data_IF_652768656672
#
_entry.id   IF_652768656672
#
_cell.length_a   1.000
_cell.length_b   1.000
_cell.length_c   1.000
_cell.angle_alpha   90.00
_cell.angle_beta   90.00
_cell.angle_gamma   90.00
#
_symmetry.space_group_name_H-M   'P 1'
#
loop_
_entity.id
_entity.type
_entity.pdbx_description
1 polymer ?
#
# COMPACT_ATOMS: atom_id res chain seq x y z
N UNK A 1 -15.44 -18.94 11.40
CA UNK A 1 -14.43 -20.72 11.27
C UNK A 1 -13.03 -19.70 10.64
N UNK A 2 -12.37 -20.84 10.57
CA UNK A 2 -10.49 -20.30 10.05
C UNK A 2 -10.63 -20.31 8.89
N UNK A 3 -10.29 -18.96 7.94
CA UNK A 3 -10.20 -19.58 6.28
C UNK A 3 -9.48 -20.78 6.01
N UNK A 4 -10.40 -21.57 5.21
CA UNK A 4 -10.21 -22.91 4.74
C UNK A 4 -9.73 -22.58 3.52
N UNK A 5 -8.30 -22.35 2.71
CA UNK A 5 -7.70 -22.05 1.64
C UNK A 5 -8.17 -23.34 0.98
N UNK A 6 -8.64 -23.28 -0.43
CA UNK A 6 -9.24 -23.63 -1.17
C UNK A 6 -8.07 -25.11 -1.85
N UNK A 7 -7.08 -24.91 -2.13
CA UNK A 7 -5.77 -25.19 -2.74
C UNK A 7 -5.54 -26.78 -1.96
N UNK A 8 -5.23 -27.88 -1.95
CA UNK A 8 -5.18 -28.97 -1.39
C UNK A 8 -3.54 -29.04 -1.25
N UNK A 9 -2.98 -30.13 -0.73
CA UNK A 9 -1.55 -30.17 -0.36
C UNK A 9 -0.54 -30.18 -1.32
N UNK A 10 -1.49 -31.30 -2.29
CA UNK A 10 -0.47 -31.19 -3.52
C UNK A 10 -0.67 -30.21 -4.16
N UNK A 11 -1.52 -29.82 -4.58
CA UNK A 11 -1.55 -28.59 -5.24
C UNK A 11 -0.77 -27.15 -4.44
N UNK A 12 -0.48 -27.43 -3.23
CA UNK A 12 0.23 -26.85 -2.45
C UNK A 12 1.62 -26.58 -2.89
N UNK A 13 1.89 -28.15 -3.01
CA UNK A 13 3.32 -28.76 -3.37
C UNK A 13 3.62 -28.01 -4.62
N UNK A 14 2.86 -28.08 -6.07
CA UNK A 14 2.90 -27.88 -7.26
C UNK A 14 3.75 -26.27 -7.23
N UNK A 15 2.38 -25.32 -6.13
CA UNK A 15 2.72 -24.01 -6.48
C UNK A 15 4.20 -23.84 -5.83
N UNK A 16 4.62 -24.62 -4.80
CA UNK A 16 6.03 -24.25 -3.93
C UNK A 16 6.67 -24.65 -5.14
N UNK A 17 7.00 -25.82 -5.83
CA UNK A 17 7.88 -26.45 -6.91
C UNK A 17 7.89 -25.28 -7.61
N UNK A 18 7.20 -24.70 -8.31
CA UNK A 18 7.09 -23.92 -9.71
C UNK A 18 7.79 -22.55 -9.36
N UNK A 19 7.20 -21.81 -7.91
CA UNK A 19 7.32 -20.21 -7.71
C UNK A 19 9.31 -20.36 -6.87
N UNK A 20 9.56 -21.46 -6.08
CA UNK A 20 10.61 -21.45 -5.27
C UNK A 20 12.40 -21.10 -6.67
N UNK A 21 12.19 -20.73 -7.75
CA UNK A 21 13.56 -20.66 -8.50
C UNK A 21 13.03 -19.27 -9.09
N UNK A 22 14.13 -18.47 -8.23
CA UNK A 22 15.35 -19.18 -7.23
C UNK A 22 14.42 -17.72 -5.91
N UNK A 23 14.20 -19.14 -5.12
CA UNK A 23 14.48 -19.05 -3.08
C UNK A 23 12.72 -17.77 -3.26
N UNK A 24 12.29 -17.30 -4.23
CA UNK A 24 11.06 -16.53 -3.73
C UNK A 24 10.02 -16.84 -2.98
N UNK A 25 10.24 -15.48 -2.29
CA UNK A 25 8.87 -15.67 -0.79
C UNK A 25 7.44 -15.33 -1.43
N UNK A 26 6.68 -16.55 -1.42
CA UNK A 26 5.06 -16.51 -1.37
C UNK A 26 4.47 -15.76 -0.10
N UNK A 27 3.53 -15.00 -0.11
CA UNK A 27 2.64 -14.80 0.48
C UNK A 27 1.34 -14.69 1.26
N UNK A 28 0.94 -15.52 -0.15
CA UNK A 28 -0.53 -16.09 -0.26
C UNK A 28 -0.33 -16.56 -1.18
N UNK A 29 -1.55 -17.63 -1.73
CA UNK A 29 -1.90 -18.03 -2.90
C UNK A 29 -3.27 -18.98 -2.94
N UNK A 30 -3.88 -18.54 -4.13
CA UNK A 30 -5.44 -19.02 -3.88
C UNK A 30 -6.11 -19.25 -5.07
N UNK A 31 -6.77 -20.34 -5.35
CA UNK A 31 -7.73 -20.35 -6.89
C UNK A 31 -8.32 -19.21 -7.57
N UNK A 32 -7.60 -19.34 -8.77
CA UNK A 32 -8.01 -17.82 -9.41
C UNK A 32 -8.06 -18.21 -11.04
N UNK A 33 -8.61 -16.92 -12.05
CA UNK A 33 -8.37 -17.36 -13.48
C UNK A 33 -8.47 -15.81 -13.94
N UNK A 34 -8.19 -15.52 -14.92
CA UNK A 34 -7.11 -14.40 -15.52
C UNK A 34 -8.07 -13.87 -16.92
N UNK A 35 -8.69 -12.57 -16.48
CA UNK A 35 -9.34 -11.89 -17.69
C UNK A 35 -8.76 -10.57 -18.28
N UNK A 36 -9.02 -10.22 -19.41
CA UNK A 36 -8.80 -9.08 -20.27
C UNK A 36 -9.78 -8.07 -20.50
N UNK A 37 -9.45 -7.07 -20.69
CA UNK A 37 -10.05 -6.11 -21.23
C UNK A 37 -10.08 -5.54 -22.39
N UNK A 38 -9.81 -7.05 -23.66
CA UNK A 38 -9.12 -6.58 -24.56
C UNK A 38 -10.11 -7.68 -25.64
N UNK A 39 -10.31 -7.82 -27.19
CA UNK A 39 -10.40 -6.66 -27.82
C UNK A 39 -10.94 -5.37 -27.24
N UNK A 40 -12.29 -5.44 -26.81
CA UNK A 40 -12.94 -4.24 -26.29
C UNK A 40 -12.44 -3.95 -24.66
N UNK A 41 -12.27 -2.75 -24.60
CA UNK A 41 -12.21 -2.00 -23.22
C UNK A 41 -12.99 -2.19 -22.10
N UNK A 42 -14.75 -2.63 -22.85
CA UNK A 42 -15.74 -2.20 -21.95
C UNK A 42 -16.22 -3.52 -21.79
N UNK A 43 -15.40 -4.57 -22.44
CA UNK A 43 -16.58 -6.31 -21.91
C UNK A 43 -14.98 -6.95 -21.39
N UNK A 44 -14.65 -7.54 -20.18
CA UNK A 44 -14.03 -8.81 -19.64
C UNK A 44 -13.89 -9.89 -20.62
N UNK A 45 -12.96 -10.43 -21.18
CA UNK A 45 -12.63 -11.71 -21.57
C UNK A 45 -11.88 -12.46 -21.01
N UNK A 46 -12.29 -13.75 -21.14
CA UNK A 46 -11.65 -15.06 -19.81
C UNK A 46 -10.74 -15.10 -21.36
N UNK A 47 -9.42 -15.15 -20.96
CA UNK A 47 -7.69 -15.16 -21.50
C UNK A 47 -8.08 -17.17 -21.45
N UNK A 48 -8.39 -17.97 -20.68
CA UNK A 48 -8.22 -19.47 -20.70
C UNK A 48 -7.31 -19.90 -19.66
N UNK A 49 -7.19 -18.96 -19.06
CA UNK A 49 -6.04 -18.94 -18.01
C UNK A 49 -6.15 -18.95 -16.48
N UNK A 50 -6.14 -20.56 -15.91
CA UNK A 50 -6.90 -20.55 -14.46
C UNK A 50 -5.34 -21.32 -13.83
N UNK A 51 -5.81 -21.39 -12.45
CA UNK A 51 -4.66 -22.16 -11.92
C UNK A 51 -4.50 -21.64 -10.41
N UNK A 52 -3.36 -21.74 -9.28
CA UNK A 52 -3.48 -21.13 -8.17
C UNK A 52 -2.58 -19.89 -8.80
N UNK A 53 -3.10 -18.67 -8.15
CA UNK A 53 -2.75 -17.46 -8.11
C UNK A 53 -1.71 -17.47 -7.24
N UNK A 54 -0.42 -17.34 -7.38
CA UNK A 54 0.53 -16.88 -5.78
C UNK A 54 0.77 -15.28 -5.62
N UNK A 55 1.04 -14.33 -4.62
CA UNK A 55 1.14 -13.41 -4.40
C UNK A 55 3.12 -13.59 -3.64
N UNK A 56 3.78 -13.06 -4.78
CA UNK A 56 5.28 -13.60 -4.51
C UNK A 56 6.20 -12.58 -4.56
N UNK A 57 7.56 -12.11 -3.70
CA UNK A 57 9.00 -11.24 -3.83
C UNK A 57 9.59 -12.05 -4.20
N UNK A 58 10.33 -11.79 -5.23
CA UNK A 58 11.48 -12.28 -5.75
C UNK A 58 13.10 -11.64 -4.09
N UNK A 59 14.53 -12.37 -4.71
CA UNK A 59 15.57 -12.06 -3.94
C UNK A 59 15.68 -10.28 -3.81
N UNK A 60 15.46 -10.24 -4.87
CA UNK A 60 15.70 -8.66 -5.37
C UNK A 60 14.96 -7.71 -4.88
N UNK A 61 14.04 -8.23 -4.33
CA UNK A 61 12.85 -7.45 -3.24
C UNK A 61 11.74 -6.61 -4.50
N UNK A 62 11.66 -7.16 -5.83
CA UNK A 62 10.40 -6.92 -6.76
C UNK A 62 9.30 -8.14 -5.97
N UNK A 63 7.97 -7.32 -6.43
CA UNK A 63 6.64 -8.09 -6.32
C UNK A 63 6.16 -8.83 -7.76
N UNK A 64 5.82 -10.13 -8.15
CA UNK A 64 5.17 -10.54 -8.76
C UNK A 64 3.88 -11.09 -8.16
N UNK A 65 3.01 -11.25 -9.46
CA UNK A 65 1.77 -12.17 -8.82
C UNK A 65 2.51 -13.22 -10.45
N UNK A 66 2.29 -14.35 -9.72
CA UNK A 66 2.35 -15.43 -10.77
C UNK A 66 0.96 -16.76 -10.61
N UNK A 67 0.75 -17.28 -11.60
CA UNK A 67 -0.27 -18.25 -11.80
C UNK A 67 0.61 -19.10 -12.08
N UNK A 68 0.22 -20.58 -11.15
CA UNK A 68 0.63 -21.65 -11.63
C UNK A 68 -0.54 -22.93 -11.96
N UNK A 69 -0.13 -23.70 -13.26
CA UNK A 69 -1.30 -24.46 -13.55
C UNK A 69 -1.25 -25.88 -12.58
N UNK A 70 -2.72 -26.22 -12.20
CA UNK A 70 -2.89 -27.02 -11.31
C UNK A 70 -3.52 -28.58 -11.68
N UNK A 71 -4.24 -28.28 -13.41
CA UNK A 71 -4.48 -29.55 -14.09
C UNK A 71 -3.34 -30.03 -14.57
N UNK A 72 -2.01 -29.55 -15.33
CA UNK A 72 -1.33 -29.65 -15.90
C UNK A 72 0.07 -30.13 -14.92
N UNK A 73 1.36 -30.20 -16.41
CA UNK A 73 2.48 -30.17 -15.13
C UNK A 73 3.30 -28.51 -16.06
N UNK A 74 2.87 -27.26 -16.49
CA UNK A 74 3.19 -26.54 -17.37
C UNK A 74 4.23 -25.62 -16.29
N UNK A 75 3.49 -25.62 -14.69
CA UNK A 75 4.53 -24.60 -14.03
C UNK A 75 3.88 -23.41 -13.95
N UNK A 76 4.58 -22.34 -13.94
CA UNK A 76 3.69 -20.83 -13.92
C UNK A 76 3.56 -20.60 -15.45
N UNK A 77 1.93 -20.24 -15.80
CA UNK A 77 1.40 -19.84 -17.16
C UNK A 77 1.50 -18.62 -17.13
N UNK A 78 1.40 -17.83 -16.48
CA UNK A 78 1.17 -16.09 -16.63
C UNK A 78 1.57 -15.52 -15.15
N UNK A 79 2.79 -14.20 -15.56
CA UNK A 79 3.05 -13.89 -14.59
C UNK A 79 2.80 -12.01 -14.76
N UNK A 80 2.94 -11.27 -13.47
CA UNK A 80 2.94 -9.97 -13.80
C UNK A 80 3.46 -8.90 -13.16
N UNK A 81 4.57 -8.11 -12.94
CA UNK A 81 5.59 -7.62 -12.31
C UNK A 81 4.50 -6.38 -11.48
N UNK A 82 4.68 -6.08 -10.16
CA UNK A 82 4.12 -4.82 -9.56
C UNK A 82 5.06 -4.26 -8.88
N UNK A 83 4.66 -3.11 -10.13
CA UNK A 83 5.25 -1.77 -10.31
C UNK A 83 5.25 -0.62 -8.56
N UNK A 84 6.04 0.13 -8.61
CA UNK A 84 6.18 1.01 -6.91
C UNK A 84 4.83 2.01 -7.57
N UNK A 85 3.56 2.35 -6.53
CA UNK A 85 2.50 2.76 -6.56
C UNK A 85 1.72 1.81 -6.92
N UNK A 86 1.70 0.47 -7.53
CA UNK A 86 0.63 -0.02 -8.04
C UNK A 86 -0.75 0.00 -7.39
N UNK A 87 -1.98 0.47 -8.28
CA UNK A 87 -3.30 0.57 -7.96
C UNK A 87 -3.94 -1.21 -8.56
N UNK A 88 -4.69 -1.47 -7.33
CA UNK A 88 -5.45 -2.96 -7.23
C UNK A 88 -6.80 -2.51 -6.53
N UNK A 89 -7.88 -3.10 -7.18
CA UNK A 89 -9.12 -2.50 -7.30
C UNK A 89 -10.10 -3.55 -6.56
N UNK A 90 -10.71 -3.97 -5.55
CA UNK A 90 -11.69 -4.62 -5.24
C UNK A 90 -13.37 -4.33 -5.61
N UNK A 91 -13.00 -4.61 -6.46
CA UNK A 91 -14.58 -4.23 -7.77
C UNK A 91 -15.92 -4.65 -7.38
N UNK A 92 -15.30 -6.46 -6.69
CA UNK A 92 -16.30 -7.43 -5.85
C UNK A 92 -15.95 -7.92 -4.91
N UNK A 93 -16.35 -8.66 -3.97
CA UNK A 93 -15.60 -9.73 -3.38
C UNK A 93 -14.67 -10.63 -3.92
N UNK A 94 -15.02 -11.23 -4.99
CA UNK A 94 -14.50 -12.39 -5.80
C UNK A 94 -13.54 -11.79 -6.92
N UNK A 95 -13.88 -10.43 -7.41
CA UNK A 95 -13.05 -10.05 -8.65
C UNK A 95 -12.50 -8.56 -8.37
N UNK A 96 -11.14 -8.72 -8.24
CA UNK A 96 -10.41 -7.41 -8.30
C UNK A 96 -10.14 -7.37 -9.72
N UNK A 97 -9.82 -5.71 -9.82
CA UNK A 97 -9.09 -5.26 -11.29
C UNK A 97 -7.61 -4.35 -11.27
N UNK A 98 -6.68 -4.25 -11.98
CA UNK A 98 -5.24 -3.23 -12.20
C UNK A 98 -5.18 -3.24 -13.66
N UNK A 99 -4.47 -2.16 -13.92
CA UNK A 99 -4.26 -1.77 -15.17
C UNK A 99 -2.51 -2.76 -15.32
N UNK A 100 -2.79 -3.29 -16.68
CA UNK A 100 -1.65 -4.03 -17.09
C UNK A 100 -1.38 -2.79 -18.62
N UNK A 101 0.11 -3.31 -18.85
CA UNK A 101 0.77 -2.48 -19.77
C UNK A 101 0.02 -1.60 -21.12
N UNK A 102 -1.06 -3.21 -21.63
CA UNK A 102 -1.59 -3.06 -23.13
C UNK A 102 -3.39 -3.04 -22.66
N UNK A 103 -3.75 -3.37 -21.44
CA UNK A 103 -5.23 -3.38 -21.24
C UNK A 103 -5.55 -3.51 -19.55
N UNK A 104 -6.90 -3.76 -19.44
CA UNK A 104 -7.43 -4.01 -17.59
C UNK A 104 -7.21 -5.25 -17.98
N UNK A 105 -7.00 -5.44 -16.18
CA UNK A 105 -6.61 -7.18 -16.27
C UNK A 105 -7.56 -7.29 -14.99
N UNK A 106 -7.96 -8.41 -14.72
CA UNK A 106 -9.26 -8.93 -14.10
C UNK A 106 -8.81 -10.13 -13.21
N UNK A 107 -8.91 -10.31 -12.16
CA UNK A 107 -8.77 -11.96 -11.70
C UNK A 107 -9.76 -12.17 -10.99
N UNK A 108 -10.46 -13.49 -11.17
CA UNK A 108 -11.89 -13.81 -10.50
C UNK A 108 -11.12 -14.92 -9.70
N UNK A 109 -11.31 -14.83 -8.31
CA UNK A 109 -11.29 -15.93 -7.38
C UNK A 109 -11.91 -16.75 -7.19
N UNK A 110 -11.74 -18.02 -6.68
CA UNK A 110 -12.94 -18.78 -6.46
C UNK A 110 -13.60 -19.21 -4.69
N UNK A 111 -12.81 -18.49 -4.29
CA UNK A 111 -13.08 -17.98 -2.58
C UNK A 111 -13.01 -16.63 -2.76
N UNK A 112 -14.09 -15.96 -1.72
CA UNK A 112 -13.87 -14.30 -1.25
C UNK A 112 -12.97 -14.38 0.04
N UNK A 113 -12.99 -15.23 1.04
CA UNK A 113 -12.28 -15.49 2.35
C UNK A 113 -10.73 -15.34 0.88
N UNK A 114 -10.20 -16.47 0.63
CA UNK A 114 -9.04 -15.47 -0.28
C UNK A 114 -8.57 -14.78 -0.73
N UNK A 115 -9.41 -14.40 -1.71
CA UNK A 115 -9.43 -12.90 -1.90
C UNK A 115 -9.17 -11.69 -1.08
N UNK A 116 -9.84 -11.97 -0.47
CA UNK A 116 -10.21 -10.68 0.66
C UNK A 116 -8.88 -10.53 1.53
N UNK A 117 -8.26 -12.04 1.61
CA UNK A 117 -7.10 -12.05 2.16
C UNK A 117 -6.20 -11.57 1.26
N UNK A 118 -5.77 -11.52 -0.18
CA UNK A 118 -5.26 -11.47 -0.99
C UNK A 118 -5.15 -10.18 -1.50
N UNK A 119 -6.49 -9.15 -1.65
CA UNK A 119 -5.98 -7.51 -1.94
C UNK A 119 -5.77 -7.17 -0.57
N UNK A 120 -5.69 -7.86 0.68
CA UNK A 120 -4.76 -6.83 2.22
C UNK A 120 -3.64 -7.17 1.91
N UNK A 121 -3.08 -8.34 1.22
CA UNK A 121 -1.44 -9.13 1.00
C UNK A 121 -1.04 -7.91 -0.40
N UNK A 122 -1.33 -7.27 -0.96
CA UNK A 122 -1.20 -7.00 -1.87
C UNK A 122 -1.30 -4.91 -1.53
N UNK A 123 -1.94 -4.50 -1.31
CA UNK A 123 -2.37 -3.35 -0.48
C UNK A 123 -1.69 -2.83 0.90
N UNK A 124 -1.48 -3.34 1.73
CA UNK A 124 -0.53 -3.72 2.72
C UNK A 124 0.91 -2.89 2.90
N UNK A 125 1.49 -2.70 1.36
CA UNK A 125 2.47 -2.57 1.68
C UNK A 125 2.35 -0.19 1.21
N UNK A 126 0.87 -0.17 0.90
CA UNK A 126 1.11 1.36 0.49
C UNK A 126 1.08 2.10 1.68
N UNK A 127 1.31 1.43 3.21
CA UNK A 127 1.23 2.11 4.68
C UNK A 127 2.53 2.06 4.73
N UNK A 128 3.73 1.24 4.89
CA UNK A 128 5.10 1.42 5.10
C UNK A 128 5.85 2.38 4.54
N UNK A 129 5.52 3.05 3.51
CA UNK A 129 6.44 3.86 3.23
C UNK A 129 5.64 5.36 3.40
N UNK A 130 4.85 5.61 4.41
CA UNK A 130 4.42 7.09 4.97
C UNK A 130 5.33 6.87 6.18
N UNK A 131 6.35 7.81 6.13
CA UNK A 131 7.27 8.15 7.49
C UNK A 131 7.35 7.73 8.25
N UNK A 132 8.66 7.34 8.26
CA UNK A 132 9.58 6.40 10.03
C UNK A 132 11.25 7.18 9.48
N UNK A 133 11.27 8.45 9.76
CA UNK A 133 12.55 9.74 9.61
C UNK A 133 12.67 10.05 10.91
N UNK A 134 13.67 9.78 11.64
CA UNK A 134 14.19 10.48 12.38
C UNK A 134 13.64 9.90 13.82
N UNK A 135 14.81 9.92 14.44
CA UNK A 135 16.78 10.10 15.11
C UNK A 135 17.05 9.17 16.12
N UNK A 136 18.38 9.31 16.19
CA UNK A 136 19.50 8.55 16.59
C UNK A 136 19.92 8.97 17.76
N UNK A 137 20.09 8.51 19.17
CA UNK A 137 21.69 8.78 19.76
C UNK A 137 21.26 8.12 20.99
N UNK A 138 21.80 7.52 22.15
CA UNK A 138 23.53 6.78 22.23
C UNK A 138 22.86 5.63 23.11
N UNK A 139 24.02 5.00 23.76
CA UNK A 139 25.73 4.58 24.15
C UNK A 139 25.76 3.21 24.24
N UNK A 140 27.03 2.29 24.80
CA UNK A 140 27.83 2.26 24.01
C UNK A 140 28.68 1.07 24.62
N UNK A 141 29.59 0.00 23.47
CA UNK A 141 30.60 -0.52 23.93
C UNK A 141 30.00 -1.79 23.93
N UNK A 142 31.32 -3.19 24.43
CA UNK A 142 31.06 -4.33 24.06
C UNK A 142 31.57 -5.20 25.54
N UNK A 143 31.38 -6.48 25.91
CA UNK A 143 32.82 -7.42 24.96
C UNK A 143 31.53 -8.90 24.61
N UNK A 144 32.15 -9.66 23.85
CA UNK A 144 31.93 -11.08 23.88
C UNK A 144 31.44 -12.06 25.03
N UNK A 145 30.89 -13.03 24.77
CA UNK A 145 31.09 -14.16 23.75
C UNK A 145 29.53 -15.24 23.63
N UNK A 146 29.30 -15.48 22.38
CA UNK A 146 28.01 -16.48 22.45
C UNK A 146 28.10 -17.85 23.18
N UNK A 147 26.57 -17.99 23.15
CA UNK A 147 26.31 -19.01 24.01
C UNK A 147 24.53 -19.35 23.67
N UNK A 148 24.03 -20.87 23.32
CA UNK A 148 22.45 -20.68 22.76
C UNK A 148 21.60 -19.58 23.95
N UNK A 149 20.64 -19.47 23.14
CA UNK A 149 19.55 -18.58 23.97
C UNK A 149 18.33 -20.24 24.05
N UNK A 150 18.33 -20.97 25.33
CA UNK A 150 17.65 -22.06 25.83
C UNK A 150 15.90 -21.40 26.25
N UNK A 151 14.89 -22.67 25.72
CA UNK A 151 13.99 -22.12 25.78
C UNK A 151 13.36 -21.80 27.31
N UNK A 152 14.36 -22.15 27.92
CA UNK A 152 13.91 -21.55 29.67
C UNK A 152 14.68 -20.62 30.07
N UNK A 153 14.79 -19.45 29.09
CA UNK A 153 14.85 -18.03 29.75
C UNK A 153 14.41 -16.91 29.14
N UNK A 154 13.17 -17.35 28.36
CA UNK A 154 12.04 -16.86 27.71
C UNK A 154 11.28 -16.80 28.95
N UNK A 155 11.14 -16.17 30.01
CA UNK A 155 10.26 -16.07 31.30
C UNK A 155 8.90 -15.37 30.66
N UNK A 156 7.76 -15.73 31.04
CA UNK A 156 6.24 -14.88 31.17
C UNK A 156 6.39 -13.40 31.27
N UNK A 157 6.15 -12.78 30.45
CA UNK A 157 5.96 -11.02 30.98
C UNK A 157 5.57 -10.71 32.36
N UNK A 158 6.63 -10.14 32.62
CA UNK A 158 6.36 -9.74 34.04
C UNK A 158 4.71 -9.20 34.69
N UNK A 159 4.21 -10.02 35.95
CA UNK A 159 2.99 -10.13 36.46
C UNK A 159 2.70 -8.63 36.88
N UNK A 160 1.93 -8.05 36.19
CA UNK A 160 1.86 -6.08 36.48
C UNK A 160 2.34 -5.09 35.42
N UNK A 161 3.25 -5.56 34.62
CA UNK A 161 3.53 -5.01 33.51
C UNK A 161 2.84 -4.44 32.16
N UNK A 162 1.20 -5.35 32.72
CA UNK A 162 0.20 -4.59 31.20
C UNK A 162 -0.13 -3.62 31.86
N UNK A 163 0.28 -2.29 31.47
CA UNK A 163 -0.14 -0.86 31.37
C UNK A 163 -1.50 -0.85 30.71
N UNK A 164 -2.65 -0.83 31.57
CA UNK A 164 -4.07 0.01 31.09
C UNK A 164 -4.18 1.60 30.65
N UNK A 165 -3.18 1.81 29.42
CA UNK A 165 -3.11 2.77 28.84
C UNK A 165 -3.91 3.98 28.82
N UNK A 166 -5.24 3.99 28.80
CA UNK A 166 -6.13 4.53 29.29
C UNK A 166 -7.83 3.55 29.29
N UNK A 167 -8.72 3.97 29.70
CA UNK A 167 -9.79 3.60 29.39
C UNK A 167 -11.12 4.86 29.73
N UNK A 168 -11.69 4.87 28.54
CA UNK A 168 -12.85 6.07 29.05
C UNK A 168 -14.34 5.23 28.75
N UNK A 169 -15.13 5.10 29.40
CA UNK A 169 -16.46 4.47 29.48
C UNK A 169 -17.42 5.04 30.05
N UNK A 170 -18.85 4.51 29.59
CA UNK A 170 -19.77 4.97 29.93
C UNK A 170 -20.66 4.56 30.69
N UNK A 171 -20.71 4.30 32.30
CA UNK A 171 -21.61 4.20 33.59
C UNK A 171 -22.67 4.66 33.27
N UNK A 172 -23.58 3.59 33.42
CA UNK A 172 -25.23 4.57 33.59
C UNK A 172 -25.66 4.87 35.05
N UNK A 173 -24.99 5.09 36.07
CA UNK A 173 -25.23 5.51 37.11
C UNK A 173 -23.87 6.66 37.50
N UNK A 174 -23.37 6.93 36.71
CA UNK A 174 -21.80 7.82 36.81
C UNK A 174 -22.23 8.32 35.47
N UNK A 175 -22.18 8.12 34.55
CA UNK A 175 -22.02 8.92 33.11
C UNK A 175 -20.61 8.83 32.39
N UNK A 176 -19.96 9.65 32.02
CA UNK A 176 -18.68 9.18 31.37
C UNK A 176 -17.57 9.23 32.68
N UNK A 177 -16.89 8.04 32.21
CA UNK A 177 -15.39 7.71 33.61
C UNK A 177 -14.53 7.58 32.92
N UNK A 178 -13.84 8.84 32.84
CA UNK A 178 -12.11 8.59 32.39
C UNK A 178 -10.98 8.53 33.44
N UNK A 179 -10.32 6.97 33.24
CA UNK A 179 -9.29 6.64 33.91
C UNK A 179 -8.13 7.17 33.43
N UNK A 180 -7.09 7.90 34.18
CA UNK A 180 -5.82 8.45 32.97
C UNK A 180 -6.12 8.84 31.93
N UNK A 181 -7.22 9.48 32.02
CA UNK A 181 -6.79 10.89 31.08
C UNK A 181 -6.94 12.40 31.42
N UNK A 182 -6.32 13.15 30.89
CA UNK A 182 -6.21 14.52 31.03
C UNK A 182 -6.90 15.41 31.70
N UNK A 183 -7.53 16.21 32.53
CA UNK A 183 -8.72 16.53 33.06
C UNK A 183 -9.21 17.82 31.41
N UNK A 184 -7.62 18.46 30.54
CA UNK A 184 -7.63 19.36 29.70
C UNK A 184 -8.80 18.71 28.81
N UNK A 185 -8.98 17.07 28.81
CA UNK A 185 -10.05 16.40 27.76
C UNK A 185 -11.18 16.85 27.84
N UNK A 186 -11.79 16.56 29.18
CA UNK A 186 -12.86 17.37 29.43
C UNK A 186 -13.85 18.53 29.33
N UNK A 187 -12.97 19.24 29.63
CA UNK A 187 -12.81 20.59 28.64
C UNK A 187 -13.14 20.88 27.26
N UNK A 188 -12.58 20.28 26.57
CA UNK A 188 -12.57 20.25 25.74
C UNK A 188 -13.58 19.67 24.55
N UNK A 189 -14.05 18.32 25.20
CA UNK A 189 -15.17 17.48 24.71
C UNK A 189 -16.45 18.65 25.09
N UNK A 190 -16.58 19.26 26.33
CA UNK A 190 -17.70 19.88 26.57
C UNK A 190 -17.60 21.18 25.86
N UNK A 191 -16.60 21.57 25.02
CA UNK A 191 -16.59 22.92 24.12
C UNK A 191 -17.35 22.39 22.66
N UNK A 192 -16.54 21.27 22.44
CA UNK A 192 -17.27 20.73 21.05
C UNK A 192 -18.67 20.50 21.49
N UNK A 193 -19.78 19.94 22.64
CA UNK A 193 -20.90 19.70 22.62
C UNK A 193 -21.31 21.36 22.48
N UNK A 194 -20.69 22.16 23.51
CA UNK A 194 -21.12 23.64 23.16
C UNK A 194 -21.15 24.82 21.56
N UNK A 195 -20.11 23.35 20.74
CA UNK A 195 -20.46 24.03 19.35
C UNK A 195 -21.44 23.44 18.78
N UNK A 196 -22.11 22.37 19.48
CA UNK A 196 -23.31 21.89 18.63
C UNK A 196 -23.43 20.49 18.20
N UNK A 197 -21.77 19.74 18.36
CA UNK A 197 -21.96 18.22 18.01
C UNK A 197 -22.05 16.93 19.45
N UNK A 198 -23.10 16.55 18.66
CA UNK A 198 -23.83 15.55 19.69
C UNK A 198 -23.25 14.31 19.82
N UNK A 199 -23.51 14.37 21.59
CA UNK A 199 -22.52 13.62 22.40
C UNK A 199 -22.66 12.04 21.75
N UNK A 200 -23.42 11.31 21.13
CA UNK A 200 -23.34 10.20 19.89
C UNK A 200 -22.38 10.61 18.82
N UNK A 201 -21.91 10.95 18.19
CA UNK A 201 -20.74 11.65 17.31
C UNK A 201 -19.83 11.50 17.96
N UNK A 202 -20.05 12.06 19.39
CA UNK A 202 -18.16 12.60 19.56
C UNK A 202 -17.93 11.21 20.31
N UNK A 203 -19.16 10.31 20.47
CA UNK A 203 -18.40 8.80 20.81
C UNK A 203 -17.85 8.12 19.46
N UNK A 204 -18.77 8.23 18.31
CA UNK A 204 -18.69 7.23 17.33
C UNK A 204 -17.20 7.12 17.00
N UNK A 205 -16.73 8.76 16.78
CA UNK A 205 -15.64 9.35 15.92
C UNK A 205 -14.60 9.56 17.28
N UNK A 206 -14.93 8.89 18.82
CA UNK A 206 -13.57 9.08 20.04
C UNK A 206 -12.46 8.67 19.45
N UNK A 207 -12.41 7.96 18.90
CA UNK A 207 -10.69 7.35 18.31
C UNK A 207 -10.06 8.26 17.75
N UNK A 208 -11.07 8.76 16.20
CA UNK A 208 -10.59 9.90 15.43
C UNK A 208 -9.83 11.65 15.95
N UNK A 209 -10.90 11.56 17.33
CA UNK A 209 -10.99 12.21 18.16
C UNK A 209 -9.45 12.75 18.98
N UNK A 210 -9.16 11.05 19.19
CA UNK A 210 -7.72 11.04 20.37
C UNK A 210 -6.86 11.31 19.72
N UNK A 211 -6.65 10.66 18.19
CA UNK A 211 -5.64 10.69 17.40
C UNK A 211 -5.24 12.20 16.56
N UNK A 212 -6.64 13.17 16.32
CA UNK A 212 -6.44 14.36 16.53
C UNK A 212 -5.86 15.18 17.16
N UNK A 213 -5.92 15.43 18.28
CA UNK A 213 -5.42 16.49 19.72
C UNK A 213 -4.39 15.79 19.78
N UNK A 214 -4.22 14.21 19.81
CA UNK A 214 -2.62 13.74 20.24
C UNK A 214 -1.82 14.42 18.90
N UNK A 215 -1.93 14.81 17.52
CA UNK A 215 -1.25 15.41 16.65
C UNK A 215 -1.41 16.78 16.51
N UNK A 216 -2.55 17.19 16.79
CA UNK A 216 -2.59 19.00 17.49
C UNK A 216 -1.75 19.23 18.32
N UNK A 217 -1.42 18.55 19.41
CA UNK A 217 -0.67 19.16 20.63
C UNK A 217 0.74 18.34 20.23
N UNK A 218 0.92 18.16 19.28
CA UNK A 218 2.65 17.75 18.50
C UNK A 218 3.08 18.78 17.83
N UNK A 219 1.71 19.38 17.18
CA UNK A 219 2.10 20.17 16.25
C UNK A 219 2.41 21.76 17.00
N UNK A 220 1.69 22.14 17.94
CA UNK A 220 1.66 22.80 18.63
C UNK A 220 2.77 22.69 19.96
N UNK A 221 3.26 21.77 20.30
CA UNK A 221 5.16 21.32 20.54
C UNK A 221 5.44 21.74 19.59
N UNK A 222 5.17 22.23 18.43
CA UNK A 222 6.82 22.69 17.55
C UNK A 222 6.53 23.90 17.36
N UNK A 223 5.43 24.87 17.75
CA UNK A 223 5.47 26.11 17.57
C UNK A 223 5.93 27.32 18.61
N UNK A 224 5.64 26.35 19.80
CA UNK A 224 6.43 27.06 21.24
C UNK A 224 7.70 27.48 21.27
N UNK A 225 8.75 27.76 20.52
CA UNK A 225 9.61 27.85 20.28
C UNK A 225 10.28 28.87 19.02
N UNK A 226 9.68 29.96 19.45
CA UNK A 226 9.56 31.60 19.31
C UNK A 226 9.32 32.39 19.93
N UNK A 227 10.24 32.93 21.50
CA UNK A 227 10.13 33.83 22.66
C UNK A 227 11.12 35.04 22.28
N UNK A 228 12.03 35.27 21.47
CA UNK A 228 12.96 36.64 20.64
C UNK A 228 12.89 36.81 19.26
N UNK A 229 13.05 38.29 19.60
CA UNK A 229 13.26 38.74 17.72
C UNK A 229 12.22 39.23 17.31
N UNK A 230 12.70 40.36 17.09
CA UNK A 230 12.19 41.61 16.42
C UNK A 230 11.20 41.11 14.92
N UNK A 231 9.66 41.17 14.70
CA UNK A 231 9.06 41.14 13.11
C UNK A 231 9.44 41.95 12.49
N UNK A 232 9.64 41.11 10.94
CA UNK A 232 9.07 41.34 10.32
C UNK A 232 7.68 40.59 9.25
N UNK A 233 6.87 41.90 8.30
CA UNK A 233 5.93 41.14 7.57
C UNK A 233 6.25 40.65 6.19
N UNK A 234 6.44 39.43 5.97
CA UNK A 234 6.30 39.09 4.88
C UNK A 234 5.15 38.99 3.80
N UNK A 235 5.56 39.41 2.46
CA UNK A 235 4.52 39.36 1.56
C UNK A 235 4.45 38.34 0.83
N UNK A 236 3.20 38.29 -0.02
CA UNK A 236 3.09 37.16 -0.77
C UNK A 236 3.83 36.96 -1.85
N UNK A 237 4.18 35.34 -2.73
CA UNK A 237 5.06 35.31 -3.81
C UNK A 237 4.25 36.14 -5.13
N UNK A 238 5.12 36.44 -5.72
CA UNK A 238 4.77 37.00 -7.15
C UNK A 238 3.85 35.67 -8.31
N UNK A 239 3.11 36.15 -9.16
CA UNK A 239 2.45 35.19 -9.60
C UNK A 239 3.56 34.76 -10.85
N UNK A 240 3.58 33.55 -11.44
CA UNK A 240 4.28 32.65 -12.83
C UNK A 240 4.00 33.52 -13.97
N UNK A 241 5.22 33.79 -14.41
CA UNK A 241 5.69 34.44 -16.15
C UNK A 241 4.97 33.43 -17.39
N UNK A 242 4.42 34.06 -18.24
CA UNK A 242 4.28 33.36 -19.49
C UNK A 242 5.14 32.86 -20.25
N UNK A 243 5.01 31.40 -20.65
CA UNK A 243 5.65 31.18 -21.69
C UNK A 243 6.05 31.73 -23.15
N UNK A 244 7.51 31.79 -23.90
CA UNK A 244 7.22 32.45 -25.15
C UNK A 244 7.26 31.78 -26.55
N UNK A 245 6.16 31.95 -26.55
CA UNK A 245 5.93 31.59 -27.90
C UNK A 245 7.25 31.44 -29.57
N UNK A 246 7.64 30.29 -29.22
CA UNK A 246 8.88 30.18 -30.43
C UNK A 246 8.18 30.43 -32.33
N UNK A 247 8.59 31.79 -32.16
CA UNK A 247 8.48 32.46 -33.70
C UNK A 247 8.95 31.65 -34.42
N UNK A 248 9.08 30.56 -35.33
CA UNK A 248 10.07 29.96 -36.43
C UNK A 248 9.88 30.64 -37.83
N UNK A 249 11.15 31.86 -37.69
CA UNK A 249 10.90 32.64 -38.86
C UNK A 249 11.32 32.02 -40.04
N UNK A 250 10.20 32.38 -41.06
CA UNK A 250 10.29 32.12 -42.41
C UNK A 250 11.67 32.34 -43.49
N UNK A 251 12.60 31.47 -44.10
CA UNK A 251 13.02 32.05 -44.77
C UNK A 251 13.23 31.39 -46.11
N UNK A 252 12.58 32.22 -46.86
CA UNK A 252 12.45 31.19 -48.37
C UNK A 252 13.88 31.19 -49.44
N UNK A 253 14.06 30.40 -49.92
CA UNK A 253 14.77 30.74 -51.01
C UNK A 253 14.66 29.65 -52.20
N UNK A 254 13.58 29.62 -53.27
CA UNK A 254 13.82 29.26 -53.99
C UNK A 254 13.43 27.80 -55.15
N UNK A 255 13.17 27.72 -56.48
CA UNK A 255 12.86 26.53 -56.75
C UNK A 255 13.66 25.81 -57.77
N UNK A 256 13.14 24.81 -58.22
CA UNK A 256 13.77 24.07 -59.56
C UNK A 256 14.89 22.68 -59.94
N UNK A 257 14.79 21.84 -60.60
CA UNK A 257 13.61 20.67 -60.25
C UNK A 257 14.35 19.53 -60.15
N UNK A 258 13.72 18.16 -60.28
CA UNK A 258 14.13 17.24 -61.15
C UNK A 258 14.87 16.70 -62.01
N UNK A 259 15.72 15.81 -61.79
CA UNK A 259 15.80 14.58 -62.96
C UNK A 259 15.83 13.12 -62.67
N UNK A 260 15.54 12.18 -63.71
CA UNK A 260 14.55 11.14 -63.48
C UNK A 260 15.70 10.04 -63.13
N UNK A 261 14.97 8.94 -63.12
CA UNK A 261 15.14 7.27 -62.87
C UNK A 261 15.99 6.79 -63.85
N UNK A 262 16.82 5.46 -62.99
CA UNK A 262 17.39 4.53 -63.13
C UNK A 262 17.21 3.59 -62.40
N UNK A 263 16.90 2.55 -63.21
CA UNK A 263 17.00 1.20 -62.37
C UNK A 263 18.62 0.19 -63.20
N UNK A 264 19.32 -0.71 -62.08
CA UNK A 264 20.00 -1.47 -62.05
C UNK A 264 19.56 -2.39 -61.04
N UNK A 265 19.32 -3.62 -61.09
CA UNK A 265 19.61 -4.90 -61.80
C UNK A 265 20.99 -5.45 -61.71
N UNK A 266 21.38 -6.60 -61.21
CA UNK A 266 21.88 -7.59 -61.48
C UNK A 266 23.34 -7.61 -61.68
N UNK A 267 24.27 -8.19 -60.89
CA UNK A 267 25.22 -9.42 -60.68
C UNK A 267 25.88 -9.02 -59.65
N UNK A 268 26.43 -9.81 -58.99
CA UNK A 268 26.74 -11.46 -59.31
C UNK A 268 26.46 -12.44 -58.64
#
# INVERSE_FOLDING_TARGET
MPAQSTLSSDEKTKVKAAVNSPANKIFTAALARIYYAYPKPDEWSYTGLQGALAFVKDTQGVFYLKLVDLAGTRGIIWEHELYEGFEYNQDRSFFHSFAGDDCMIGIVFADESEAKTFYKKVTSKKTDTKSKSGTTKKKSAKPSKGGKIDKSMISGPTAGSFKHVAHMGYDADKGFTSTNVDPSWEAFLGNLEGQGISRDVLEQNMDFIKDFVRDAQKAEAHSSTQANGSGMKKKPPPPPAPRPFHLRRLRQRRHHPHPLLRRRRLHE
#
